data_IF_306394076980
#
_entry.id   IF_306394076980
#
_cell.length_a   1.000
_cell.length_b   1.000
_cell.length_c   1.000
_cell.angle_alpha   90.00
_cell.angle_beta   90.00
_cell.angle_gamma   90.00
#
_symmetry.space_group_name_H-M   'P 1'
#
loop_
_entity.id
_entity.type
_entity.pdbx_description
1 polymer ?
#
# COMPACT_ATOMS: atom_id res chain seq x y z
N UNK A 1 1.52 -7.90 24.20
CA UNK A 1 3.13 -7.16 23.55
C UNK A 1 2.77 -6.43 22.92
N UNK A 2 3.52 -5.04 22.97
CA UNK A 2 3.29 -3.55 22.78
C UNK A 2 2.61 -3.45 21.73
N UNK A 3 1.41 -2.75 21.67
CA UNK A 3 0.88 -2.78 20.73
C UNK A 3 0.90 -0.57 20.17
N UNK A 4 2.11 -0.93 19.32
CA UNK A 4 2.37 0.70 18.97
C UNK A 4 1.17 1.56 18.18
N UNK A 5 0.74 2.66 19.53
CA UNK A 5 -0.18 3.45 19.57
C UNK A 5 -0.21 4.12 17.71
N UNK A 6 -1.65 4.64 17.30
CA UNK A 6 -1.62 5.25 16.28
C UNK A 6 -0.73 6.48 16.47
N UNK A 7 -0.24 6.33 14.56
CA UNK A 7 0.04 7.85 14.08
C UNK A 7 -0.79 8.07 13.41
N UNK A 8 -2.46 8.79 13.64
CA UNK A 8 -2.53 9.14 12.34
C UNK A 8 -2.37 10.07 11.72
N UNK A 9 -1.57 9.49 10.64
CA UNK A 9 -1.20 10.44 9.65
C UNK A 9 -2.59 10.46 8.64
N UNK A 10 -2.52 11.78 8.48
CA UNK A 10 -3.75 12.03 7.36
C UNK A 10 -3.76 10.97 6.03
N UNK A 11 -5.15 11.39 5.61
CA UNK A 11 -5.23 10.28 4.11
C UNK A 11 -4.47 10.67 3.29
N UNK A 12 -3.73 12.03 3.04
CA UNK A 12 -2.61 12.24 1.81
C UNK A 12 -1.07 11.32 2.45
N UNK A 13 -1.13 11.28 3.41
CA UNK A 13 0.12 11.03 4.14
C UNK A 13 0.05 9.41 3.89
N UNK A 14 -1.07 8.63 4.29
CA UNK A 14 -1.11 7.62 4.04
C UNK A 14 -1.24 6.97 2.23
N UNK A 15 -2.00 7.71 1.60
CA UNK A 15 -1.51 7.47 0.42
C UNK A 15 -0.24 7.68 -0.15
N UNK A 16 0.63 9.26 0.04
CA UNK A 16 1.53 9.08 -0.50
C UNK A 16 2.93 7.82 -0.24
N UNK A 17 2.38 7.51 1.13
CA UNK A 17 3.20 5.83 1.63
C UNK A 17 2.66 5.00 0.90
N UNK A 18 1.67 4.55 0.55
CA UNK A 18 0.77 3.20 -0.18
C UNK A 18 1.92 3.23 -1.22
N UNK A 19 1.62 4.41 -2.15
CA UNK A 19 2.26 4.90 -3.67
C UNK A 19 3.88 4.54 -3.29
N UNK A 20 4.43 4.68 -2.48
CA UNK A 20 6.11 4.71 -1.97
C UNK A 20 6.39 3.10 -1.96
N UNK A 21 5.52 2.61 -1.27
CA UNK A 21 5.65 1.16 -1.19
C UNK A 21 4.97 0.46 -2.23
N UNK A 22 4.21 0.72 -3.14
CA UNK A 22 4.12 0.06 -4.47
C UNK A 22 5.22 0.14 -5.42
N UNK A 23 5.56 1.87 -5.23
CA UNK A 23 6.52 2.12 -6.42
C UNK A 23 8.14 1.26 -5.85
N UNK A 24 8.15 0.69 -4.90
CA UNK A 24 9.70 -0.31 -4.30
C UNK A 24 9.58 -1.97 -4.26
N UNK A 25 8.34 -2.02 -3.78
CA UNK A 25 8.35 -3.48 -3.94
C UNK A 25 7.14 -3.73 -4.47
N UNK A 26 7.06 -5.13 -4.74
CA UNK A 26 5.93 -5.83 -5.64
C UNK A 26 5.19 -6.33 -3.93
N UNK A 27 3.78 -5.79 -4.73
CA UNK A 27 2.51 -5.86 -3.45
C UNK A 27 1.60 -6.75 -3.87
N UNK A 28 1.19 -7.83 -3.14
CA UNK A 28 0.43 -9.15 -3.88
C UNK A 28 -1.28 -9.47 -3.17
N UNK A 29 -1.60 -8.65 -1.64
CA UNK A 29 -2.52 -8.24 -1.45
C UNK A 29 -2.17 -7.27 -0.34
N UNK A 30 -3.99 -6.79 -0.32
CA UNK A 30 -4.10 -5.82 0.59
C UNK A 30 -3.75 -5.82 1.96
N UNK A 31 -3.38 -7.05 2.80
CA UNK A 31 -2.97 -7.51 3.60
C UNK A 31 -1.56 -7.25 4.28
N UNK A 32 -0.68 -8.02 3.09
CA UNK A 32 0.59 -7.30 2.93
C UNK A 32 0.91 -5.67 2.58
N UNK A 33 0.10 -5.26 1.93
CA UNK A 33 0.17 -4.00 2.31
C UNK A 33 -0.15 -2.99 3.68
N UNK A 34 -0.82 -3.57 4.41
CA UNK A 34 -1.44 -3.00 5.37
C UNK A 34 -0.06 -3.53 6.59
N UNK A 35 0.65 -4.56 6.34
CA UNK A 35 1.99 -5.32 7.42
C UNK A 35 2.98 -4.30 6.92
N UNK A 36 3.31 -3.94 5.39
CA UNK A 36 4.42 -2.90 5.43
C UNK A 36 3.86 -1.66 5.90
N UNK A 37 2.99 -0.70 5.86
CA UNK A 37 2.32 0.29 6.36
C UNK A 37 2.93 0.46 7.78
N UNK A 38 2.38 -0.90 8.52
CA UNK A 38 2.23 -1.07 10.30
C UNK A 38 4.15 -1.10 10.37
N UNK A 39 4.71 -2.12 9.04
CA UNK A 39 6.52 -2.02 9.56
C UNK A 39 6.90 -0.20 9.54
N UNK A 40 6.38 1.10 8.73
CA UNK A 40 6.39 1.68 8.48
C UNK A 40 6.22 2.72 9.14
N UNK A 41 5.39 1.98 10.52
CA UNK A 41 4.75 2.54 11.51
C UNK A 41 3.09 3.59 11.35
N UNK A 42 2.57 3.03 10.31
CA UNK A 42 1.14 3.59 10.30
C UNK A 42 0.27 1.98 10.55
N UNK A 43 -0.19 2.05 11.32
CA UNK A 43 -1.18 0.92 11.69
C UNK A 43 -2.50 1.00 10.88
N UNK A 44 -3.02 0.51 10.47
CA UNK A 44 -4.02 0.53 9.26
C UNK A 44 -5.06 -0.33 9.27
N UNK A 45 -6.21 -0.73 8.85
CA UNK A 45 -7.03 -2.13 8.49
C UNK A 45 -6.85 -2.26 7.00
N UNK A 46 -7.08 -3.50 6.55
CA UNK A 46 -7.02 -3.80 5.62
C UNK A 46 -8.45 -3.00 4.96
N UNK A 47 -9.90 -2.81 5.08
CA UNK A 47 -10.67 -2.15 4.98
C UNK A 47 -10.01 -0.47 4.26
N UNK A 48 -9.19 -0.07 5.05
CA UNK A 48 -8.73 1.61 5.10
C UNK A 48 -8.16 1.25 3.67
N UNK A 49 -7.06 0.38 3.52
CA UNK A 49 -6.48 -0.01 2.48
C UNK A 49 -6.80 -0.14 1.17
N UNK A 50 -8.03 -1.04 1.45
CA UNK A 50 -9.01 -1.28 0.02
C UNK A 50 -9.71 0.04 -0.41
N UNK A 51 -9.79 1.07 0.26
CA UNK A 51 -10.32 2.26 0.08
C UNK A 51 -9.37 2.88 -0.55
N UNK A 52 -8.01 2.94 -0.07
CA UNK A 52 -7.42 3.76 -0.49
C UNK A 52 -6.58 3.70 -1.74
N UNK A 53 -6.52 1.95 -1.49
CA UNK A 53 -6.43 1.36 -3.41
C UNK A 53 -6.95 1.90 -4.45
N UNK A 54 -8.46 2.23 -4.01
CA UNK A 54 -9.43 2.41 -4.61
C UNK A 54 -9.35 3.51 -5.30
N UNK A 55 -9.17 4.50 -3.59
CA UNK A 55 -9.01 6.14 -4.92
C UNK A 55 -8.00 6.35 -5.27
N UNK A 56 -6.56 5.44 -5.09
CA UNK A 56 -5.80 5.91 -6.31
C UNK A 56 -5.89 5.35 -7.74
N UNK A 57 -6.52 4.57 -7.77
CA UNK A 57 -6.98 3.67 -9.33
C UNK A 57 -5.82 2.78 -9.01
N UNK A 58 -5.66 2.26 -7.87
CA UNK A 58 -4.52 1.12 -7.96
C UNK A 58 -5.02 -0.16 -8.75
N UNK A 59 -4.08 -0.34 -9.78
CA UNK A 59 -4.44 -1.72 -10.87
C UNK A 59 -3.47 -3.02 -10.39
N UNK A 60 -4.16 -4.16 -10.64
CA UNK A 60 -3.37 -5.35 -10.42
C UNK A 60 -2.77 -5.26 -11.92
N UNK A 61 -1.33 -5.02 -11.89
CA UNK A 61 -0.62 -5.76 -13.48
C UNK A 61 0.31 -6.83 -13.18
N UNK A 62 1.26 -7.30 -14.24
CA UNK A 62 2.12 -8.36 -13.82
C UNK A 62 3.32 -7.83 -14.00
N UNK A 63 4.07 -7.95 -12.89
CA UNK A 63 5.64 -7.75 -12.72
C UNK A 63 6.80 -8.74 -13.14
N UNK A 64 7.47 -8.37 -13.70
CA UNK A 64 8.45 -8.92 -14.26
C UNK A 64 9.22 -10.29 -14.09
N UNK A 65 8.47 -10.79 -12.99
CA UNK A 65 8.59 -11.90 -12.74
C UNK A 65 7.15 -13.20 -12.87
N UNK A 66 6.32 -12.24 -13.60
CA UNK A 66 4.98 -12.90 -13.54
C UNK A 66 3.96 -13.13 -12.72
N UNK A 67 4.48 -12.12 -11.23
CA UNK A 67 3.30 -12.08 -10.61
C UNK A 67 2.15 -10.96 -10.85
N UNK A 68 1.28 -11.36 -9.65
CA UNK A 68 0.18 -9.95 -9.71
C UNK A 68 0.12 -9.95 -8.56
N UNK A 69 0.56 -8.04 -8.88
CA UNK A 69 1.16 -7.01 -7.86
C UNK A 69 0.32 -5.45 -8.01
N UNK A 70 -0.04 -5.23 -7.22
CA UNK A 70 -0.71 -3.58 -6.99
C UNK A 70 -0.01 -2.61 -7.71
N UNK A 71 0.19 -1.51 -8.68
CA UNK A 71 0.98 -0.65 -9.08
C UNK A 71 -0.02 0.45 -9.15
N UNK A 72 0.39 1.96 -9.06
CA UNK A 72 -0.71 3.16 -9.37
C UNK A 72 -0.19 3.49 -10.99
N UNK A 73 -1.35 3.96 -11.49
CA UNK A 73 -1.13 4.14 -12.87
C UNK A 73 -0.57 5.89 -12.71
N UNK A 74 0.24 5.91 -13.65
CA UNK A 74 1.55 7.29 -13.53
C UNK A 74 2.73 6.94 -13.08
N UNK A 75 2.55 5.90 -11.63
CA UNK A 75 4.04 5.85 -10.57
C UNK A 75 4.45 4.27 -10.88
N UNK A 76 4.25 3.77 -11.65
CA UNK A 76 4.81 2.02 -12.04
C UNK A 76 4.43 1.79 -13.37
N UNK A 77 4.91 1.94 -14.30
CA UNK A 77 4.80 1.06 -15.83
C UNK A 77 6.08 1.48 -16.78
N UNK A 78 6.50 0.98 -16.69
CA UNK A 78 7.15 0.69 -18.46
C UNK A 78 7.15 -1.12 -18.03
#
# INVERSE_FOLDING_TARGET
MTTPGLVPRTKAARQQLIVQILGRRSVRSQGELADRLADAGLVTTQATVSRDLLELDAVRVRDSHGALVYAVPGEGGD
#
